data_IF_370586681391
#
_entry.id   IF_370586681391
#
_cell.length_a   1.000
_cell.length_b   1.000
_cell.length_c   1.000
_cell.angle_alpha   90.00
_cell.angle_beta   90.00
_cell.angle_gamma   90.00
#
_symmetry.space_group_name_H-M   'P 1'
#
loop_
_entity.id
_entity.type
_entity.pdbx_description
1 polymer ?
#
# COMPACT_ATOMS: atom_id res chain seq x y z
N UNK A 1 2.17 -0.64 -1.17
CA UNK A 1 2.52 -1.26 -1.38
C UNK A 1 3.31 -0.74 -2.43
N UNK A 2 4.70 -0.36 -2.17
CA UNK A 2 5.30 0.66 -3.48
C UNK A 2 6.66 -0.75 -3.43
N UNK A 3 6.97 -1.75 -4.85
CA UNK A 3 7.53 -2.57 -4.81
C UNK A 3 9.16 -1.68 -5.11
N UNK A 4 10.02 -2.14 -3.95
CA UNK A 4 11.34 -1.33 -5.16
C UNK A 4 11.90 -2.67 -5.85
N UNK A 5 12.88 -2.22 -6.81
CA UNK A 5 13.03 -2.81 -8.17
C UNK A 5 13.82 -4.35 -7.55
N UNK A 6 13.92 -4.84 -6.67
CA UNK A 6 14.76 -6.00 -5.89
C UNK A 6 13.75 -6.94 -5.14
N UNK A 7 12.69 -6.87 -5.71
CA UNK A 7 11.66 -8.08 -4.73
C UNK A 7 11.26 -8.48 -3.50
N UNK A 8 11.62 -7.49 -2.81
CA UNK A 8 11.87 -7.54 -1.09
C UNK A 8 10.67 -6.33 -0.79
N UNK A 9 9.91 -7.08 0.36
CA UNK A 9 9.15 -6.13 0.97
C UNK A 9 9.61 -4.99 1.55
N UNK A 10 9.28 -3.78 1.47
CA UNK A 10 10.56 -1.88 2.18
C UNK A 10 8.96 -2.41 3.15
N UNK A 11 9.89 -2.25 4.53
CA UNK A 11 9.03 -2.26 6.01
C UNK A 11 9.18 -3.31 7.00
N UNK A 12 8.57 -3.56 8.19
CA UNK A 12 7.32 -2.75 8.25
C UNK A 12 7.30 -1.03 8.70
N UNK A 13 6.32 -0.44 8.26
CA UNK A 13 6.08 0.31 8.72
C UNK A 13 4.56 0.86 9.16
N UNK A 14 4.38 1.28 10.32
CA UNK A 14 3.02 1.61 11.50
C UNK A 14 2.09 2.56 10.24
N UNK A 15 1.12 2.41 9.90
CA UNK A 15 0.30 3.40 9.65
C UNK A 15 -0.43 4.44 10.70
N UNK A 16 -0.12 5.67 10.42
CA UNK A 16 -0.56 6.96 11.77
C UNK A 16 0.51 7.09 12.06
N UNK A 17 1.75 6.60 12.00
CA UNK A 17 2.79 7.28 13.18
C UNK A 17 3.98 8.04 12.15
N UNK A 18 4.35 8.53 12.19
CA UNK A 18 5.98 9.14 11.17
C UNK A 18 6.73 8.34 10.86
N UNK A 19 6.78 7.98 9.98
CA UNK A 19 7.79 6.92 9.79
C UNK A 19 8.51 7.67 8.43
N UNK A 20 8.82 6.40 7.64
CA UNK A 20 10.19 7.42 6.55
C UNK A 20 9.07 6.56 5.25
N UNK A 21 9.19 7.69 4.49
CA UNK A 21 8.38 7.53 3.37
C UNK A 21 8.77 6.26 2.33
N UNK A 22 7.72 5.45 1.95
CA UNK A 22 8.08 3.75 1.09
C UNK A 22 8.12 4.58 -0.22
N UNK A 23 9.34 5.14 -0.72
CA UNK A 23 9.73 5.14 -2.06
C UNK A 23 9.88 4.05 -2.78
N UNK A 24 9.42 3.93 -4.61
CA UNK A 24 10.12 3.30 -5.44
C UNK A 24 9.68 4.24 -6.50
N UNK A 25 10.33 3.34 -7.44
CA UNK A 25 10.79 4.05 -8.76
C UNK A 25 8.71 4.51 -9.68
N UNK A 26 8.26 3.03 -9.06
CA UNK A 26 6.60 3.68 -9.31
C UNK A 26 5.68 4.49 -8.56
N UNK A 27 5.89 4.71 -7.61
CA UNK A 27 5.16 5.22 -6.76
C UNK A 27 5.94 5.94 -4.85
N UNK A 28 5.43 6.61 -4.22
CA UNK A 28 6.11 6.90 -3.39
C UNK A 28 4.75 7.00 -2.07
N UNK A 29 4.85 6.12 -1.05
CA UNK A 29 4.02 6.21 0.50
C UNK A 29 4.29 6.99 1.09
N UNK A 30 3.84 7.99 2.31
CA UNK A 30 3.81 8.76 3.45
C UNK A 30 2.95 7.57 4.43
N UNK A 31 3.73 6.96 5.32
CA UNK A 31 2.86 6.44 6.55
C UNK A 31 2.22 7.58 7.55
N UNK A 32 3.29 8.68 7.74
CA UNK A 32 2.75 9.37 8.72
C UNK A 32 0.90 9.83 8.57
N UNK A 33 0.86 9.82 7.41
CA UNK A 33 -0.83 9.85 6.54
C UNK A 33 -1.92 9.25 6.32
N UNK A 34 -1.20 7.84 6.45
CA UNK A 34 -1.76 6.70 6.27
C UNK A 34 -2.95 6.52 7.71
N UNK A 35 -4.07 6.38 7.53
CA UNK A 35 -5.05 5.84 8.58
C UNK A 35 -5.83 4.46 9.05
N UNK A 36 -5.60 3.78 9.65
CA UNK A 36 -6.76 2.55 9.75
C UNK A 36 -7.51 2.46 11.31
N UNK A 37 -8.96 2.47 10.53
CA UNK A 37 -9.61 2.36 11.33
C UNK A 37 -10.28 0.91 11.60
N UNK A 38 -10.98 0.43 12.44
CA UNK A 38 -11.50 -1.01 12.78
C UNK A 38 -12.72 -0.79 12.97
N UNK A 39 -13.91 -0.54 12.62
CA UNK A 39 -15.28 -0.57 12.51
C UNK A 39 -15.67 -2.26 12.38
N UNK A 40 -15.73 -2.70 13.92
CA UNK A 40 -16.61 -3.98 13.63
C UNK A 40 -16.20 -5.07 12.55
N UNK A 41 -14.76 -5.36 13.23
CA UNK A 41 -14.24 -6.53 11.89
C UNK A 41 -13.97 -6.10 10.10
N UNK A 42 -14.01 -5.05 10.00
CA UNK A 42 -13.39 -4.45 8.88
C UNK A 42 -12.22 -3.47 8.96
N UNK A 43 -11.23 -3.89 8.34
CA UNK A 43 -10.07 -2.82 8.52
C UNK A 43 -10.13 -1.74 7.47
N UNK A 44 -10.43 -0.42 7.46
CA UNK A 44 -10.31 0.45 6.58
C UNK A 44 -9.05 0.75 6.53
N UNK A 45 -8.03 0.41 5.64
CA UNK A 45 -6.98 1.33 5.59
C UNK A 45 -7.05 2.57 4.53
N UNK A 46 -6.50 3.98 4.72
CA UNK A 46 -6.42 4.56 3.84
C UNK A 46 -5.15 5.55 4.15
N UNK A 47 -4.62 5.35 2.35
CA UNK A 47 -3.66 6.26 2.62
C UNK A 47 -3.22 6.59 0.98
N UNK A 48 -2.38 7.80 1.44
CA UNK A 48 -2.05 8.80 0.13
C UNK A 48 -0.65 7.88 -0.40
N UNK A 49 -0.78 7.82 -1.97
CA UNK A 49 0.30 7.30 -2.67
C UNK A 49 0.35 7.95 -4.07
N UNK A 50 0.97 9.07 -4.06
CA UNK A 50 1.25 9.71 -5.22
C UNK A 50 1.72 8.76 -6.24
N UNK A 51 1.62 7.94 -7.41
CA UNK A 51 2.08 7.67 -8.76
C UNK A 51 3.32 8.79 -8.95
N UNK A 52 4.29 7.74 -9.27
CA UNK A 52 5.57 8.40 -10.27
C UNK A 52 5.65 8.24 -11.38
N UNK A 53 5.77 9.32 -12.60
CA UNK A 53 5.82 8.58 -14.14
C UNK A 53 6.65 8.02 -14.55
N UNK A 54 6.50 6.82 -15.23
CA UNK A 54 5.75 6.90 -16.42
C UNK A 54 4.40 6.35 -16.50
N UNK A 55 4.19 6.60 -15.17
CA UNK A 55 2.66 4.92 -15.01
C UNK A 55 1.31 5.91 -15.18
N UNK A 56 0.98 5.95 -16.49
CA UNK A 56 -0.31 6.87 -16.31
C UNK A 56 -1.23 5.55 -17.17
N UNK A 57 -2.59 6.25 -17.13
CA UNK A 57 -3.72 5.01 -17.40
C UNK A 57 -4.08 4.11 -16.11
N UNK A 58 -4.86 3.39 -16.24
CA UNK A 58 -5.77 2.55 -15.14
C UNK A 58 -4.70 0.96 -14.96
N UNK A 59 -4.54 1.32 -13.56
CA UNK A 59 -3.31 0.21 -12.89
C UNK A 59 -4.49 -0.46 -12.12
N UNK A 60 -4.41 -1.66 -11.97
CA UNK A 60 -5.11 -3.09 -11.08
C UNK A 60 -4.39 -2.21 -9.70
N UNK A 61 -4.59 -2.28 -8.79
CA UNK A 61 -4.83 -2.21 -7.49
C UNK A 61 -4.56 -3.56 -6.69
N UNK A 62 -3.39 -4.03 -5.83
CA UNK A 62 -3.60 -5.09 -5.58
C UNK A 62 -3.34 -5.38 -4.02
N UNK A 63 -3.77 -5.66 -3.36
CA UNK A 63 -3.83 -5.69 -1.75
C UNK A 63 -3.45 -7.16 -1.34
N UNK A 64 -2.50 -7.00 -0.27
CA UNK A 64 -2.11 -8.65 0.19
C UNK A 64 -2.13 -8.68 1.81
N UNK A 65 -2.51 -9.28 2.70
CA UNK A 65 -2.59 -9.31 4.14
C UNK A 65 -2.18 -10.35 4.65
N UNK A 66 -1.64 -10.30 5.50
CA UNK A 66 -1.11 -11.12 6.12
C UNK A 66 -0.75 -11.00 8.31
N UNK A 67 -1.80 -12.03 8.53
CA UNK A 67 -2.36 -11.75 10.01
C UNK A 67 -0.98 -12.45 10.94
N UNK A 68 -1.20 -12.37 12.48
CA UNK A 68 -0.18 -12.74 13.08
C UNK A 68 -0.08 -14.85 13.07
N UNK A 69 -1.08 -14.99 12.53
CA UNK A 69 -1.23 -16.71 12.28
C UNK A 69 -0.60 -17.55 11.42
N UNK A 70 -0.04 -16.30 10.58
CA UNK A 70 0.33 -16.64 9.27
C UNK A 70 -0.53 -16.52 8.07
N UNK A 71 -1.84 -16.86 8.05
CA UNK A 71 -2.94 -16.67 7.40
C UNK A 71 -2.42 -15.04 6.60
N UNK A 72 -2.20 -15.87 5.20
CA UNK A 72 -2.31 -14.83 3.90
C UNK A 72 -3.37 -15.20 2.81
N UNK A 73 -3.77 -13.59 2.67
CA UNK A 73 -5.09 -13.49 1.88
C UNK A 73 -4.71 -13.76 0.48
N UNK A 74 -3.05 -13.80 -0.20
CA UNK A 74 -3.12 -13.95 -1.51
C UNK A 74 -2.93 -12.57 -1.91
N UNK A 75 -2.85 -12.02 -3.00
CA UNK A 75 -2.78 -11.28 -3.93
C UNK A 75 -3.89 -10.43 -4.30
N UNK A 76 -5.16 -10.01 -3.78
CA UNK A 76 -6.22 -9.78 -3.87
C UNK A 76 -6.73 -8.50 -4.50
N UNK A 77 -7.23 -8.36 -5.62
CA UNK A 77 -7.61 -7.17 -6.48
C UNK A 77 -8.27 -6.24 -5.80
N UNK A 78 -8.45 -4.86 -5.29
CA UNK A 78 -8.90 -3.96 -4.32
C UNK A 78 -8.93 -2.94 -5.13
N UNK A 79 -9.22 -2.59 -6.44
CA UNK A 79 -9.18 -2.15 -7.43
C UNK A 79 -9.06 -1.54 -8.65
N UNK A 80 -9.01 -0.46 -9.32
CA UNK A 80 -8.44 0.28 -10.78
C UNK A 80 -7.88 1.88 -10.18
N UNK A 81 -6.64 1.98 -10.03
CA UNK A 81 -6.58 3.72 -10.03
C UNK A 81 -6.10 4.30 -11.07
N UNK A 82 -6.52 5.24 -11.63
CA UNK A 82 -6.37 5.52 -12.68
C UNK A 82 -5.51 7.18 -12.68
N UNK A 83 -4.11 6.74 -13.17
CA UNK A 83 -3.73 8.02 -13.01
C UNK A 83 -3.71 8.56 -14.24
N UNK A 84 -4.37 10.14 -14.25
CA UNK A 84 -4.34 11.10 -15.52
C UNK A 84 -3.04 11.71 -16.08
#
# INVERSE_FOLDING_TARGET
MCSSDLVFFVGPESPGVTSNTVDSSACSVDTGLATVTHPTGVVHLSVLVPIKGPMAGAKNVYQRSLDPLSRDSGWVKTGVWTVL
#
